data_IF_609928378950
#
_entry.id   IF_609928378950
#
_cell.length_a   1.000
_cell.length_b   1.000
_cell.length_c   1.000
_cell.angle_alpha   90.00
_cell.angle_beta   90.00
_cell.angle_gamma   90.00
#
_symmetry.space_group_name_H-M   'P 1'
#
loop_
_entity.id
_entity.type
_entity.pdbx_description
1 polymer ?
#
# COMPACT_ATOMS: atom_id res chain seq x y z
N UNK A 1 16.89 23.25 24.79
CA UNK A 1 16.52 22.96 23.16
C UNK A 1 15.46 22.45 23.18
N UNK A 2 14.30 23.60 23.26
CA UNK A 2 12.85 23.02 22.18
C UNK A 2 12.48 22.27 21.22
N UNK A 3 12.52 21.02 21.00
CA UNK A 3 11.96 20.17 19.85
C UNK A 3 10.34 21.08 19.67
N UNK A 4 10.48 21.58 18.55
CA UNK A 4 8.60 21.99 18.21
C UNK A 4 8.07 20.50 17.59
N UNK A 5 6.80 20.09 18.24
CA UNK A 5 6.19 19.36 18.22
C UNK A 5 5.25 19.83 16.72
N UNK A 6 6.01 19.50 15.54
CA UNK A 6 5.11 19.59 14.75
C UNK A 6 3.62 18.80 14.82
N UNK A 7 2.28 19.49 14.87
CA UNK A 7 1.52 19.23 14.58
C UNK A 7 1.01 17.89 13.34
N UNK A 8 0.97 16.67 14.05
CA UNK A 8 0.49 15.89 13.19
C UNK A 8 -0.89 16.34 12.45
N UNK A 9 -1.01 16.62 10.67
CA UNK A 9 -2.17 17.69 10.18
C UNK A 9 -3.19 15.59 10.26
N UNK A 10 -4.04 15.81 10.95
CA UNK A 10 -5.24 15.02 10.61
C UNK A 10 -5.54 15.05 8.98
N UNK A 11 -5.56 13.08 8.57
CA UNK A 11 -5.88 13.40 6.98
C UNK A 11 -7.42 13.49 7.20
N UNK A 12 -8.53 14.12 6.01
CA UNK A 12 -9.52 14.57 6.14
C UNK A 12 -10.06 13.13 6.06
N UNK A 13 -11.00 12.76 6.53
CA UNK A 13 -11.56 11.14 6.73
C UNK A 13 -12.79 11.02 5.85
N UNK A 14 -13.85 12.24 6.19
CA UNK A 14 -14.96 11.76 5.30
C UNK A 14 -14.68 12.83 3.90
N UNK A 15 -15.21 12.72 3.11
CA UNK A 15 -15.53 13.22 1.74
C UNK A 15 -16.43 14.27 2.05
N UNK A 16 -17.58 14.17 2.06
CA UNK A 16 -18.79 14.57 1.63
C UNK A 16 -19.48 13.73 3.09
N UNK A 17 -20.43 14.90 3.69
CA UNK A 17 -21.61 14.50 4.32
C UNK A 17 -22.98 13.57 3.96
N UNK A 18 -23.46 13.85 2.15
CA UNK A 18 -24.45 13.21 1.56
C UNK A 18 -23.84 12.21 0.84
N UNK A 19 -22.49 11.99 0.97
CA UNK A 19 -21.96 10.55 0.57
C UNK A 19 -21.73 9.57 1.31
N UNK A 20 -21.83 10.17 3.16
CA UNK A 20 -21.76 9.29 3.99
C UNK A 20 -22.99 8.88 4.13
N UNK A 21 -24.30 9.74 4.30
CA UNK A 21 -25.69 9.61 4.49
C UNK A 21 -26.10 9.02 3.14
N UNK A 22 -26.21 9.05 1.96
CA UNK A 22 -26.86 8.37 0.50
C UNK A 22 -26.06 7.17 0.29
N UNK A 23 -24.57 7.33 0.59
CA UNK A 23 -23.65 5.99 0.00
C UNK A 23 -23.41 4.80 1.06
N UNK A 24 -23.45 5.51 2.52
CA UNK A 24 -22.92 4.95 3.65
C UNK A 24 -21.36 4.72 4.04
N UNK A 25 -20.84 5.69 2.93
CA UNK A 25 -19.44 5.68 2.70
C UNK A 25 -18.30 6.27 3.85
N UNK A 26 -17.24 4.80 4.15
CA UNK A 26 -16.38 5.03 5.43
C UNK A 26 -14.92 4.88 4.86
N UNK A 27 -14.26 5.36 5.28
CA UNK A 27 -12.52 5.26 4.86
C UNK A 27 -12.09 5.02 5.85
N UNK A 28 -11.57 3.40 5.88
CA UNK A 28 -10.64 3.52 7.44
C UNK A 28 -9.02 4.12 7.27
N UNK A 29 -9.04 4.63 7.95
CA UNK A 29 -7.23 5.66 7.91
C UNK A 29 -6.51 4.72 8.12
N UNK A 30 -5.60 5.16 7.46
CA UNK A 30 -4.15 4.41 7.30
C UNK A 30 -3.27 4.11 8.82
N UNK A 31 -3.39 4.72 9.84
CA UNK A 31 -2.98 4.16 11.50
C UNK A 31 -4.17 2.92 11.86
N UNK A 32 -5.22 2.81 11.40
CA UNK A 32 -5.89 1.80 11.98
C UNK A 32 -6.06 0.25 11.52
N UNK A 33 -6.09 0.17 9.79
CA UNK A 33 -5.49 -0.22 8.91
C UNK A 33 -4.08 -0.92 9.21
N UNK A 34 -2.85 -0.21 9.43
CA UNK A 34 -1.95 -0.81 10.24
C UNK A 34 -1.66 -1.01 11.71
N UNK A 35 -2.71 -0.58 12.49
CA UNK A 35 -2.87 -1.01 13.93
C UNK A 35 -3.60 -2.71 13.66
N UNK A 36 -4.93 -2.91 12.88
CA UNK A 36 -5.22 -3.85 12.48
C UNK A 36 -4.21 -4.62 11.97
N UNK A 37 -3.46 -4.87 11.03
CA UNK A 37 -2.71 -5.58 10.32
C UNK A 37 -1.54 -6.17 11.20
N UNK A 38 -1.14 -5.49 12.07
CA UNK A 38 0.00 -5.90 13.35
C UNK A 38 -0.63 -6.75 14.24
N UNK A 39 -1.65 -7.08 14.04
CA UNK A 39 -2.77 -7.99 15.12
C UNK A 39 -2.21 -9.38 14.20
N UNK A 40 -2.28 -9.56 12.96
CA UNK A 40 -2.00 -10.41 12.05
C UNK A 40 -0.50 -10.09 11.29
N UNK A 41 0.31 -9.91 12.09
CA UNK A 41 1.34 -9.71 11.16
C UNK A 41 2.38 -10.84 10.61
N UNK A 42 2.57 -11.58 11.75
CA UNK A 42 2.84 -12.83 11.14
C UNK A 42 1.93 -13.74 9.84
N UNK A 43 1.24 -13.38 9.33
CA UNK A 43 0.27 -13.67 8.53
C UNK A 43 0.57 -13.16 7.35
N UNK A 44 1.04 -11.60 7.98
CA UNK A 44 0.95 -10.22 6.83
C UNK A 44 2.75 -10.85 6.08
N UNK A 45 3.48 -11.14 6.49
CA UNK A 45 4.86 -11.41 6.47
C UNK A 45 4.88 -12.98 5.68
N UNK A 46 3.64 -14.04 5.61
CA UNK A 46 4.08 -15.32 5.16
C UNK A 46 3.67 -15.24 3.20
N UNK A 47 4.06 -14.92 2.76
CA UNK A 47 3.99 -14.92 0.96
C UNK A 47 2.81 -15.55 0.63
N UNK A 48 2.60 -16.76 1.18
CA UNK A 48 1.61 -17.71 0.68
C UNK A 48 0.54 -17.82 1.24
N UNK A 49 0.52 -17.28 2.61
CA UNK A 49 -0.55 -16.43 2.98
C UNK A 49 -2.07 -16.38 1.95
N UNK A 50 -3.30 -16.08 2.47
CA UNK A 50 -4.36 -15.49 1.44
C UNK A 50 -5.33 -14.68 2.44
N UNK A 51 -5.78 -13.86 2.28
CA UNK A 51 -6.52 -12.48 3.00
C UNK A 51 -7.61 -12.87 2.24
N UNK A 52 -9.41 -12.52 2.70
CA UNK A 52 -10.31 -12.32 1.90
C UNK A 52 -10.66 -11.15 2.83
N UNK A 53 -11.42 -10.13 1.88
CA UNK A 53 -11.88 -8.86 2.04
C UNK A 53 -12.81 -8.67 1.37
N UNK A 54 -14.07 -9.51 2.54
CA UNK A 54 -15.74 -8.81 0.82
C UNK A 54 -16.05 -7.46 1.13
N UNK A 55 -15.45 -6.65 1.78
CA UNK A 55 -15.90 -5.41 1.32
C UNK A 55 -14.59 -4.25 1.38
N UNK A 56 -13.76 -4.67 0.74
CA UNK A 56 -12.29 -3.88 0.01
C UNK A 56 -12.45 -2.40 -0.03
N UNK A 57 -13.51 -2.12 -0.55
CA UNK A 57 -13.67 -0.73 -0.54
C UNK A 57 -12.66 -0.25 -1.72
N UNK A 58 -12.04 1.00 -1.44
CA UNK A 58 -10.53 0.93 -2.32
C UNK A 58 -9.41 0.26 -1.61
N UNK A 59 -9.98 -0.78 -1.08
CA UNK A 59 -8.31 -1.46 -0.45
C UNK A 59 -7.57 -1.58 0.43
N UNK A 60 -7.90 -0.49 1.11
CA UNK A 60 -6.99 -0.09 1.84
C UNK A 60 -5.74 -1.02 2.49
N UNK A 61 -7.21 -2.13 2.94
CA UNK A 61 -6.02 -3.10 3.71
C UNK A 61 -5.35 -3.99 2.70
N UNK A 62 -5.61 -4.15 1.57
CA UNK A 62 -5.19 -5.28 0.66
C UNK A 62 -3.64 -4.52 0.07
N UNK A 63 -3.97 -3.20 -0.18
CA UNK A 63 -2.53 -2.67 -0.52
C UNK A 63 -1.43 -2.71 0.70
N UNK A 64 -1.97 -2.36 1.95
CA UNK A 64 -0.73 -2.60 2.87
C UNK A 64 -0.26 -4.20 2.84
N UNK A 65 -1.31 -5.05 3.15
CA UNK A 65 -0.84 -6.47 3.04
C UNK A 65 0.06 -6.86 1.96
N UNK A 66 -0.32 -6.31 0.56
CA UNK A 66 0.43 -6.30 -0.54
C UNK A 66 1.94 -5.68 -0.39
N UNK A 67 1.96 -4.88 0.19
CA UNK A 67 3.09 -3.99 0.39
C UNK A 67 4.31 -4.60 0.92
N UNK A 68 3.13 -5.12 2.72
CA UNK A 68 4.00 -5.98 3.50
C UNK A 68 4.16 -7.11 2.65
N UNK A 69 3.91 -7.97 2.26
CA UNK A 69 4.35 -8.91 1.29
C UNK A 69 5.53 -8.67 0.23
N UNK A 70 5.66 -7.32 -0.57
CA UNK A 70 6.58 -7.60 -1.51
C UNK A 70 7.64 -6.65 -0.59
N UNK A 71 7.68 -6.31 0.48
CA UNK A 71 9.11 -6.01 1.43
C UNK A 71 9.93 -7.42 1.78
N UNK A 72 8.89 -8.67 2.27
CA UNK A 72 9.27 -9.89 2.58
C UNK A 72 10.21 -10.55 1.11
N UNK A 73 9.05 -10.33 0.05
CA UNK A 73 9.81 -10.86 -1.31
C UNK A 73 11.10 -10.06 -1.37
N UNK A 74 11.26 -8.44 -1.47
CA UNK A 74 12.81 -8.10 -2.14
C UNK A 74 13.41 -8.66 -0.57
N UNK A 75 13.34 -8.75 0.15
CA UNK A 75 14.15 -9.07 1.20
C UNK A 75 15.10 -10.39 1.57
N UNK A 76 13.96 -11.09 0.85
CA UNK A 76 14.24 -12.73 0.90
C UNK A 76 14.97 -13.27 -0.87
N UNK A 77 14.77 -12.18 -1.68
CA UNK A 77 15.22 -12.66 -3.02
C UNK A 77 16.03 -11.41 -3.85
N UNK A 78 16.65 -10.44 -3.12
CA UNK A 78 17.04 -9.55 -3.56
C UNK A 78 18.44 -9.65 -4.42
N UNK A 79 19.16 -10.61 -4.17
CA UNK A 79 20.49 -11.66 -4.46
C UNK A 79 19.71 -12.71 -5.95
N UNK A 80 18.83 -12.71 -5.96
CA UNK A 80 18.84 -14.14 -6.74
C UNK A 80 18.03 -13.02 -8.69
N UNK A 81 18.21 -12.20 -8.46
CA UNK A 81 17.19 -11.84 -9.67
C UNK A 81 18.12 -12.58 -10.87
N UNK A 82 17.55 -12.88 -11.61
CA UNK A 82 17.98 -13.65 -13.02
C UNK A 82 18.04 -12.31 -13.67
N UNK A 83 19.51 -12.49 -13.95
CA UNK A 83 20.03 -11.12 -15.21
C UNK A 83 18.94 -11.67 -16.60
N UNK A 84 18.24 -10.06 -16.74
CA UNK A 84 17.45 -10.04 -17.74
C UNK A 84 16.14 -10.43 -17.70
N UNK A 85 15.09 -9.10 -17.13
CA UNK A 85 14.81 -8.92 -18.73
C UNK A 85 14.80 -7.81 -19.50
N UNK A 86 15.68 -7.52 -19.98
CA UNK A 86 15.79 -6.46 -20.90
C UNK A 86 14.70 -5.29 -20.57
N UNK A 87 15.39 -4.12 -20.69
CA UNK A 87 14.61 -3.67 -20.74
C UNK A 87 14.19 -3.20 -22.26
N UNK A 88 13.27 -3.62 -22.86
CA UNK A 88 13.06 -3.68 -24.31
C UNK A 88 12.35 -1.74 -24.22
N UNK A 89 13.34 -1.02 -24.86
CA UNK A 89 12.88 -0.10 -24.98
C UNK A 89 11.88 0.43 -25.47
N UNK A 90 10.89 0.98 -24.67
CA UNK A 90 9.64 1.35 -25.68
C UNK A 90 10.62 2.31 -27.28
N UNK A 91 9.45 2.17 -27.95
CA UNK A 91 10.37 2.42 -29.40
C UNK A 91 10.62 3.87 -29.58
N UNK A 92 9.39 4.87 -28.05
CA UNK A 92 10.02 6.16 -27.83
C UNK A 92 10.93 6.75 -27.66
N UNK A 93 11.88 5.96 -27.13
CA UNK A 93 13.43 6.16 -26.54
C UNK A 93 14.53 6.55 -27.61
N UNK A 94 14.09 5.98 -29.05
CA UNK A 94 14.55 6.33 -30.24
C UNK A 94 14.99 7.08 -31.13
N UNK A 95 13.24 7.80 -30.95
CA UNK A 95 13.41 9.19 -31.75
C UNK A 95 13.67 10.36 -31.08
N UNK A 96 14.18 10.04 -29.93
CA UNK A 96 14.75 11.67 -29.34
C UNK A 96 16.50 11.59 -29.53
N UNK A 97 16.59 11.60 -29.94
CA UNK A 97 18.63 11.04 -30.10
C UNK A 97 18.75 11.19 -31.76
N UNK A 98 17.81 12.27 -32.61
CA UNK A 98 18.01 13.06 -33.61
C UNK A 98 18.38 14.67 -33.45
#
# INVERSE_FOLDING_TARGET
MLSFIKPAVAEKQVISKERVTDHREVYTNKREVNAMLDLVAQETERIDSRFLEPACGTGNFLTEILERKLKVVKSRYAKNQPESVDNQASPIKLAVRQ
#
